data_IF_920781252419
#
_entry.id   IF_920781252419
#
_cell.length_a   1.000
_cell.length_b   1.000
_cell.length_c   1.000
_cell.angle_alpha   90.00
_cell.angle_beta   90.00
_cell.angle_gamma   90.00
#
_symmetry.space_group_name_H-M   'P 1'
#
loop_
_entity.id
_entity.type
_entity.pdbx_description
1 polymer ?
#
# COMPACT_ATOMS: atom_id res chain seq x y z
N UNK A 1 4.27 15.46 6.38
CA UNK A 1 3.92 14.23 5.70
C UNK A 1 2.49 13.52 5.26
N UNK A 2 1.66 13.16 6.56
CA UNK A 2 1.25 12.54 6.43
C UNK A 2 -0.52 13.46 6.56
N UNK A 3 -0.61 14.54 7.32
CA UNK A 3 -1.27 15.40 7.38
C UNK A 3 -2.17 16.10 5.84
N UNK A 4 -1.03 16.40 5.17
CA UNK A 4 -0.84 16.97 4.05
C UNK A 4 -0.82 16.43 2.92
N UNK A 5 -0.62 15.09 3.15
CA UNK A 5 -0.44 14.18 2.07
C UNK A 5 -1.38 13.15 2.31
N UNK A 6 -1.35 12.48 2.28
CA UNK A 6 -1.77 10.84 2.27
C UNK A 6 -3.33 11.02 3.13
N UNK A 7 -3.67 12.03 4.33
CA UNK A 7 -4.94 12.13 4.99
C UNK A 7 -5.82 12.56 3.73
N UNK A 8 -5.88 13.69 3.38
CA UNK A 8 -6.39 14.18 2.08
C UNK A 8 -6.73 12.95 0.80
N UNK A 9 -5.73 12.21 0.60
CA UNK A 9 -5.65 11.12 -0.55
C UNK A 9 -6.92 10.07 0.22
N UNK A 10 -6.61 9.99 1.89
CA UNK A 10 -7.32 8.67 2.19
C UNK A 10 -8.80 9.41 2.37
N UNK A 11 -8.94 10.29 3.20
CA UNK A 11 -10.28 11.25 2.62
C UNK A 11 -10.58 11.09 1.34
N UNK A 12 -10.47 11.53 0.11
CA UNK A 12 -11.03 11.57 -0.95
C UNK A 12 -11.79 9.82 -1.25
N UNK A 13 -10.95 8.82 -1.07
CA UNK A 13 -10.93 7.27 -0.81
C UNK A 13 -12.04 7.11 -0.45
N UNK A 14 -12.62 7.62 0.85
CA UNK A 14 -13.70 7.53 1.63
C UNK A 14 -13.27 6.71 2.70
N UNK A 15 -12.23 6.70 3.36
CA UNK A 15 -11.68 5.73 4.58
C UNK A 15 -12.03 6.56 5.85
N UNK A 16 -12.55 5.59 6.55
CA UNK A 16 -12.89 6.48 8.20
C UNK A 16 -11.40 6.93 8.52
N UNK A 17 -11.92 8.24 9.36
CA UNK A 17 -10.50 8.70 9.60
C UNK A 17 -10.24 8.38 10.76
N UNK A 18 -10.35 7.59 11.69
CA UNK A 18 -10.19 6.60 12.67
C UNK A 18 -9.29 5.48 11.72
N UNK A 19 -9.50 5.29 11.18
CA UNK A 19 -8.54 3.97 10.22
C UNK A 19 -7.63 4.53 9.50
N UNK A 20 -7.13 5.76 9.11
CA UNK A 20 -6.46 5.83 8.22
C UNK A 20 -5.01 6.02 8.67
N UNK A 21 -4.29 6.49 10.15
CA UNK A 21 -3.29 6.19 10.40
C UNK A 21 -2.60 4.52 10.42
N UNK A 22 -3.68 3.91 10.79
CA UNK A 22 -3.55 2.12 10.60
C UNK A 22 -2.61 2.15 9.53
N UNK A 23 -4.02 2.44 8.49
CA UNK A 23 -4.01 1.90 6.93
C UNK A 23 -2.27 2.61 6.32
N UNK A 24 -1.98 3.66 6.92
CA UNK A 24 -1.20 4.20 6.10
C UNK A 24 0.51 3.47 6.74
N UNK A 25 0.12 3.52 7.69
CA UNK A 25 1.33 2.49 8.59
C UNK A 25 1.15 1.31 8.18
N UNK A 26 -0.18 0.40 7.73
CA UNK A 26 0.19 -1.17 7.01
C UNK A 26 0.64 -0.68 5.43
N UNK A 27 0.26 0.15 4.55
CA UNK A 27 0.93 0.19 3.67
C UNK A 27 2.44 0.63 3.29
N UNK A 28 2.95 1.93 4.69
CA UNK A 28 4.44 1.98 4.24
C UNK A 28 4.85 1.14 5.16
N UNK A 29 4.71 -0.14 6.12
CA UNK A 29 5.44 -1.01 6.91
C UNK A 29 5.36 -2.42 5.64
N UNK A 30 4.22 -2.25 5.03
CA UNK A 30 4.31 -3.69 4.16
C UNK A 30 5.26 -3.84 2.93
N UNK A 31 4.74 -2.47 2.17
CA UNK A 31 5.88 -1.99 1.38
C UNK A 31 7.33 -1.83 1.58
N UNK A 32 7.68 -1.57 2.59
CA UNK A 32 9.03 -1.45 3.22
C UNK A 32 9.49 -2.93 3.14
N UNK A 33 9.06 -3.54 4.11
CA UNK A 33 8.87 -4.95 4.16
C UNK A 33 9.05 -5.97 2.74
N UNK A 34 8.85 -5.90 2.34
CA UNK A 34 8.82 -6.63 0.27
C UNK A 34 9.84 -5.76 -0.21
N UNK A 35 10.23 -4.52 -0.10
CA UNK A 35 11.54 -4.03 -0.61
C UNK A 35 12.56 -4.23 -0.32
N UNK A 36 12.46 -4.59 1.28
CA UNK A 36 14.12 -5.17 2.07
C UNK A 36 14.16 -6.50 2.25
N UNK A 37 13.34 -6.87 1.81
CA UNK A 37 13.18 -8.34 0.61
C UNK A 37 13.67 -8.97 0.04
N UNK A 38 13.63 -7.99 -0.92
CA UNK A 38 14.37 -7.53 -2.86
C UNK A 38 15.84 -7.67 -1.95
N UNK A 39 15.88 -6.06 -1.53
CA UNK A 39 17.28 -5.76 -1.42
C UNK A 39 18.27 -6.73 -0.79
N UNK A 40 18.00 -7.48 0.11
CA UNK A 40 18.48 -8.76 0.81
C UNK A 40 18.95 -9.80 -0.08
N UNK A 41 17.81 -9.92 -1.35
CA UNK A 41 18.05 -11.19 -2.31
C UNK A 41 19.23 -10.22 -3.43
N UNK A 42 19.54 -9.43 -3.11
CA UNK A 42 20.78 -8.83 -4.42
C UNK A 42 19.96 -8.31 -5.28
N UNK A 43 18.59 -8.09 -5.53
CA UNK A 43 17.63 -7.17 -6.46
C UNK A 43 17.44 -8.31 -7.57
N UNK A 44 17.73 -9.96 -6.98
CA UNK A 44 17.45 -10.65 -8.10
C UNK A 44 16.01 -11.01 -8.59
N UNK A 45 15.08 -10.08 -8.02
CA UNK A 45 14.08 -10.41 -8.87
C UNK A 45 13.89 -9.02 -10.02
N UNK A 46 12.89 -9.13 -11.18
CA UNK A 46 12.66 -7.57 -11.95
C UNK A 46 11.80 -7.06 -11.06
N UNK A 47 12.43 -5.40 -11.56
CA UNK A 47 11.46 -4.69 -10.55
C UNK A 47 10.10 -4.66 -11.01
N UNK A 48 9.24 -5.41 -11.70
CA UNK A 48 8.00 -5.23 -12.50
C UNK A 48 7.78 -6.47 -11.57
N UNK A 49 8.02 -7.57 -11.34
CA UNK A 49 7.74 -9.04 -10.80
C UNK A 49 7.47 -8.21 -8.92
N UNK A 50 8.01 -7.70 -8.82
CA UNK A 50 8.55 -6.82 -6.99
C UNK A 50 6.64 -6.22 -6.78
N UNK A 51 7.27 -5.07 -7.90
CA UNK A 51 5.62 -4.78 -8.23
C UNK A 51 4.41 -4.96 -8.09
N UNK A 52 4.47 -6.03 -8.52
CA UNK A 52 3.28 -7.08 -9.10
C UNK A 52 3.03 -7.62 -7.65
N UNK A 53 4.05 -8.14 -6.94
CA UNK A 53 3.79 -8.60 -5.05
C UNK A 53 3.32 -7.76 -4.57
N UNK A 54 3.78 -6.52 -4.16
CA UNK A 54 3.37 -5.26 -3.57
C UNK A 54 1.73 -5.12 -3.67
N UNK A 55 1.35 -5.07 -4.75
CA UNK A 55 0.20 -4.69 -5.25
C UNK A 55 -0.94 -5.76 -4.84
N UNK A 56 -0.37 -6.98 -4.63
CA UNK A 56 -0.86 -8.40 -4.57
C UNK A 56 -0.93 -8.64 -3.47
N UNK A 57 -0.18 -7.76 -2.21
CA UNK A 57 -0.46 -7.94 -1.10
C UNK A 57 -1.65 -6.49 -0.13
N UNK A 58 -1.79 -5.91 -0.94
CA UNK A 58 -2.45 -4.72 -0.94
C UNK A 58 -3.90 -5.17 -1.00
N UNK A 59 -5.00 -4.88 -0.37
CA UNK A 59 -6.12 -5.90 -0.15
C UNK A 59 -6.71 -4.96 -0.99
N UNK A 60 -7.11 -5.91 -2.04
CA UNK A 60 -8.01 -4.98 -2.94
C UNK A 60 -9.54 -4.79 -2.41
N UNK A 61 -10.33 -3.47 -2.77
CA UNK A 61 -11.49 -3.11 -2.38
C UNK A 61 -12.42 -4.05 -3.51
N UNK A 62 -13.61 -5.08 -2.86
CA UNK A 62 -14.30 -5.00 -3.34
C UNK A 62 -14.78 -4.68 -4.58
N UNK A 63 -14.95 -4.51 -5.61
CA UNK A 63 -15.33 -3.98 -6.99
C UNK A 63 -16.90 -3.58 -6.93
N UNK A 64 -17.32 -2.17 -6.92
CA UNK A 64 -18.31 -1.81 -6.43
C UNK A 64 -19.42 -2.18 -7.64
N UNK A 65 -20.04 -3.49 -6.80
CA UNK A 65 -21.19 -4.04 -8.07
C UNK A 65 -21.86 -2.67 -8.47
N UNK A 66 -21.97 -2.38 -9.74
CA UNK A 66 -22.61 -1.76 -10.41
C UNK A 66 -23.84 -1.84 -10.27
N UNK A 67 -24.54 -1.71 -9.82
CA UNK A 67 -25.96 -2.01 -10.10
C UNK A 67 -26.88 -1.21 -11.22
#
# INVERSE_FOLDING_TARGET
MFRHVFDPILARFSVPAEEREYAMSFYLQGIAAVVARWLAADCRDPMERVVTVILRCIPSLPATKKD
#
